data_IF_111977968162
#
_entry.id   IF_111977968162
#
_cell.length_a   1.000
_cell.length_b   1.000
_cell.length_c   1.000
_cell.angle_alpha   90.00
_cell.angle_beta   90.00
_cell.angle_gamma   90.00
#
_symmetry.space_group_name_H-M   'P 1'
#
loop_
_entity.id
_entity.type
_entity.pdbx_description
1 polymer ?
#
# COMPACT_ATOMS: atom_id res chain seq x y z
N UNK A 1 -3.02 -48.38 57.93
CA UNK A 1 -4.41 -47.44 57.69
C UNK A 1 -3.84 -45.98 57.65
N UNK A 2 -2.65 -45.54 58.84
CA UNK A 2 -2.23 -44.50 59.27
C UNK A 2 -1.12 -43.75 58.36
N UNK A 3 -0.18 -44.96 57.58
CA UNK A 3 1.06 -44.37 56.70
C UNK A 3 0.30 -43.99 55.38
N UNK A 4 -0.83 -44.82 54.51
CA UNK A 4 -1.76 -44.08 53.77
C UNK A 4 -2.12 -42.88 53.81
N UNK A 5 -2.66 -42.25 55.13
CA UNK A 5 -3.35 -41.08 55.70
C UNK A 5 -2.17 -39.97 55.37
N UNK A 6 -0.96 -40.40 55.87
CA UNK A 6 0.31 -39.59 56.23
C UNK A 6 0.59 -39.05 54.67
N UNK A 7 0.95 -40.18 53.38
CA UNK A 7 1.23 -40.06 52.14
C UNK A 7 0.20 -38.35 51.72
N UNK A 8 -0.82 -39.18 51.84
CA UNK A 8 -1.91 -38.37 51.11
C UNK A 8 -2.22 -36.57 51.63
N UNK A 9 -1.72 -36.36 52.91
CA UNK A 9 -1.70 -35.36 53.38
C UNK A 9 -0.57 -34.37 52.87
N UNK A 10 1.10 -35.70 52.72
CA UNK A 10 2.17 -35.08 52.18
C UNK A 10 2.05 -34.41 50.51
N UNK A 11 1.09 -35.41 50.03
CA UNK A 11 0.70 -35.24 48.35
C UNK A 11 -0.17 -33.73 48.39
N UNK A 12 -0.93 -33.78 49.60
CA UNK A 12 -2.04 -31.87 49.08
C UNK A 12 -1.16 -31.32 49.54
N UNK A 13 -0.56 -31.29 50.39
CA UNK A 13 0.23 -29.69 50.77
C UNK A 13 0.96 -29.67 49.92
N UNK A 14 2.28 -30.94 49.07
CA UNK A 14 3.13 -30.15 47.88
C UNK A 14 2.46 -29.80 46.76
N UNK A 15 1.00 -30.33 46.89
CA UNK A 15 0.36 -29.67 45.40
C UNK A 15 0.00 -28.16 45.52
N UNK A 16 -0.68 -27.76 47.06
CA UNK A 16 -1.19 -26.96 47.37
C UNK A 16 0.38 -25.57 47.29
N UNK A 17 1.50 -26.27 47.23
CA UNK A 17 2.59 -25.15 47.39
C UNK A 17 3.02 -24.86 46.11
N UNK A 18 2.48 -25.56 45.29
CA UNK A 18 2.67 -25.48 43.57
C UNK A 18 2.13 -24.74 43.27
N UNK A 19 0.70 -24.36 43.49
CA UNK A 19 -0.54 -24.13 42.83
C UNK A 19 -0.12 -22.67 43.61
N UNK A 20 0.64 -22.48 44.90
CA UNK A 20 1.11 -21.09 45.47
C UNK A 20 2.24 -20.50 44.56
N UNK A 21 3.29 -21.91 44.39
CA UNK A 21 4.44 -20.86 43.63
C UNK A 21 3.91 -20.20 42.00
N UNK A 22 2.75 -21.55 41.86
CA UNK A 22 2.31 -21.00 40.27
C UNK A 22 1.50 -19.38 40.22
N UNK A 23 0.64 -19.08 41.43
CA UNK A 23 -0.26 -18.22 41.78
C UNK A 23 0.48 -17.21 41.76
N UNK A 24 1.71 -17.07 43.27
CA UNK A 24 2.82 -15.79 43.07
C UNK A 24 3.58 -15.60 41.76
N UNK A 25 4.48 -16.76 40.63
CA UNK A 25 4.44 -16.63 40.25
C UNK A 25 4.03 -15.63 38.65
N UNK A 26 2.73 -15.76 38.45
CA UNK A 26 1.67 -15.32 37.21
C UNK A 26 1.23 -14.08 38.44
N UNK A 27 1.24 -13.71 39.26
CA UNK A 27 0.58 -12.34 39.86
C UNK A 27 2.44 -11.44 39.84
N UNK A 28 3.83 -12.04 39.98
CA UNK A 28 4.38 -11.16 39.51
C UNK A 28 4.92 -10.35 38.03
N UNK A 29 4.57 -11.59 37.34
CA UNK A 29 4.71 -11.44 35.52
C UNK A 29 3.36 -10.51 35.56
N UNK A 30 2.37 -10.16 36.40
CA UNK A 30 1.51 -9.28 35.50
C UNK A 30 1.68 -8.28 36.36
N UNK A 31 2.37 -7.93 37.42
CA UNK A 31 2.61 -6.95 38.13
C UNK A 31 3.88 -6.49 37.06
N UNK A 32 4.89 -7.08 37.36
CA UNK A 32 6.17 -6.39 36.17
C UNK A 32 5.49 -5.72 34.83
N UNK A 33 4.73 -6.62 34.42
CA UNK A 33 4.24 -5.77 32.84
C UNK A 33 3.24 -4.90 33.28
N UNK A 34 2.69 -4.85 34.06
CA UNK A 34 1.40 -3.50 34.27
C UNK A 34 2.67 -2.33 34.66
N UNK A 35 3.61 -2.31 35.16
CA UNK A 35 4.55 -1.52 35.79
C UNK A 35 4.92 -0.95 34.48
N UNK A 36 6.05 -2.82 33.25
CA UNK A 36 6.08 -1.70 32.09
C UNK A 36 5.75 -1.12 31.03
N UNK A 37 3.94 -1.04 31.27
CA UNK A 37 2.68 -0.58 30.00
C UNK A 37 2.68 0.57 30.66
N UNK A 38 2.40 0.76 31.96
CA UNK A 38 2.50 2.11 32.57
C UNK A 38 3.85 2.65 32.74
N UNK A 39 4.75 2.51 32.48
CA UNK A 39 5.70 3.21 32.25
C UNK A 39 6.61 3.71 31.02
N UNK A 40 5.76 3.04 29.96
CA UNK A 40 6.36 2.99 28.46
C UNK A 40 5.29 3.30 27.47
N UNK A 41 4.12 3.19 27.96
CA UNK A 41 2.90 3.74 27.40
C UNK A 41 2.37 4.33 28.15
N UNK A 42 2.00 5.07 29.65
CA UNK A 42 1.15 5.50 30.50
C UNK A 42 -0.16 4.87 30.83
N UNK A 43 -0.21 3.75 30.11
CA UNK A 43 -1.73 2.98 30.47
C UNK A 43 -0.98 1.83 31.07
N UNK A 44 -1.91 1.03 31.77
CA UNK A 44 -1.69 -0.61 32.63
C UNK A 44 -2.00 -1.75 31.63
N UNK A 45 -1.92 -1.58 30.69
CA UNK A 45 -2.71 -2.48 29.54
C UNK A 45 -1.55 -2.32 28.37
N UNK A 46 -0.55 -3.36 28.10
CA UNK A 46 0.07 -3.28 26.88
C UNK A 46 -0.28 -3.07 25.49
N UNK A 47 -1.64 -3.89 25.86
CA UNK A 47 -2.35 -3.82 24.60
C UNK A 47 -3.07 -2.17 23.84
N UNK A 48 -4.19 -1.66 24.99
CA UNK A 48 -3.91 -0.65 24.97
C UNK A 48 -2.59 0.61 24.82
N UNK A 49 -1.73 0.52 25.49
CA UNK A 49 -0.36 1.12 24.62
C UNK A 49 -0.21 0.85 23.49
N UNK A 50 0.30 -0.12 22.90
CA UNK A 50 0.65 -0.12 22.04
C UNK A 50 -0.62 0.17 20.84
N UNK A 51 -2.32 0.44 20.64
CA UNK A 51 -2.98 0.30 20.43
C UNK A 51 -2.81 2.26 20.63
N UNK A 52 -2.70 2.86 21.21
CA UNK A 52 -2.64 4.36 21.19
C UNK A 52 -0.97 5.05 20.67
N UNK A 53 0.17 4.15 20.96
CA UNK A 53 1.16 4.21 19.47
C UNK A 53 0.69 4.10 18.51
N UNK A 54 0.31 2.82 17.95
CA UNK A 54 -0.42 2.71 16.73
C UNK A 54 -1.32 3.72 16.10
N UNK A 55 -1.98 4.63 16.96
CA UNK A 55 -2.89 5.29 16.23
C UNK A 55 -2.53 6.74 16.44
N UNK A 56 -1.41 7.27 17.46
CA UNK A 56 -0.46 8.64 17.18
C UNK A 56 0.44 8.51 16.03
N UNK A 57 0.53 7.14 15.38
CA UNK A 57 1.77 7.04 14.45
C UNK A 57 0.60 7.15 13.07
N UNK A 58 -0.64 6.70 13.35
CA UNK A 58 -1.21 6.35 11.67
C UNK A 58 -2.31 8.36 11.71
N UNK A 59 -2.12 9.00 13.11
CA UNK A 59 -2.75 9.95 13.06
C UNK A 59 -1.60 11.48 12.78
N UNK A 60 -0.75 10.83 12.73
CA UNK A 60 0.77 11.87 12.78
C UNK A 60 0.70 12.47 11.22
N UNK A 61 0.75 13.32 11.32
CA UNK A 61 0.97 14.09 9.41
C UNK A 61 1.99 13.84 8.87
N UNK A 62 2.17 12.86 7.66
CA UNK A 62 3.28 12.75 6.97
C UNK A 62 4.16 13.95 6.33
N UNK A 63 5.14 13.44 6.57
CA UNK A 63 5.79 14.35 5.57
C UNK A 63 6.45 13.99 4.17
N UNK A 64 6.15 14.84 3.36
CA UNK A 64 6.89 14.28 1.88
C UNK A 64 8.47 14.61 1.40
N UNK A 65 8.98 13.98 0.70
CA UNK A 65 10.45 14.03 0.39
C UNK A 65 10.42 14.99 -0.68
N UNK A 66 10.39 16.42 -0.46
CA UNK A 66 10.23 17.71 -1.17
C UNK A 66 11.13 18.38 -1.51
N UNK A 67 11.67 17.01 -2.64
CA UNK A 67 12.46 17.43 -3.95
C UNK A 67 12.83 17.88 -5.06
N UNK A 68 11.50 18.81 -4.87
CA UNK A 68 11.08 19.61 -5.89
C UNK A 68 12.27 20.22 -6.74
N UNK A 69 12.71 21.22 -5.85
CA UNK A 69 13.76 22.10 -6.09
C UNK A 69 15.04 21.78 -6.68
N UNK A 70 15.21 20.37 -6.58
CA UNK A 70 16.43 19.36 -6.95
C UNK A 70 16.29 18.88 -8.63
N UNK A 71 15.42 18.46 -8.59
CA UNK A 71 14.79 18.17 -9.58
C UNK A 71 13.68 18.61 -10.78
N UNK A 72 13.53 19.76 -10.44
CA UNK A 72 12.34 20.18 -11.32
C UNK A 72 13.67 20.72 -12.53
N UNK A 73 14.64 21.65 -11.88
CA UNK A 73 15.32 21.86 -13.11
C UNK A 73 15.87 21.02 -14.12
N UNK A 74 16.15 19.94 -13.81
CA UNK A 74 16.69 18.84 -14.40
C UNK A 74 15.87 18.49 -15.38
N UNK A 75 14.36 18.18 -14.89
CA UNK A 75 13.49 17.72 -15.41
C UNK A 75 13.22 18.91 -16.96
N UNK A 76 13.07 20.05 -16.73
CA UNK A 76 12.70 21.15 -17.61
C UNK A 76 14.02 21.58 -18.29
N UNK A 77 15.16 20.96 -18.06
CA UNK A 77 16.21 20.54 -19.04
C UNK A 77 15.99 19.41 -20.13
N UNK A 78 15.51 18.59 -19.70
CA UNK A 78 15.13 17.56 -20.37
C UNK A 78 14.27 17.54 -21.39
N UNK A 79 13.01 18.47 -20.66
CA UNK A 79 11.24 18.31 -21.12
C UNK A 79 11.10 19.77 -21.07
N UNK A 80 11.71 20.65 -21.80
CA UNK A 80 11.49 22.36 -22.05
C UNK A 80 9.90 22.29 -21.39
N UNK A 81 8.96 21.66 -22.50
CA UNK A 81 7.73 21.59 -22.31
C UNK A 81 7.15 21.40 -21.00
N UNK A 82 7.86 20.41 -19.97
CA UNK A 82 7.08 19.74 -18.70
C UNK A 82 7.13 21.29 -18.00
N UNK A 83 5.48 21.08 -17.55
CA UNK A 83 4.54 22.27 -16.30
C UNK A 83 4.54 21.00 -15.61
N UNK A 84 5.29 21.92 -14.11
CA UNK A 84 4.97 20.91 -13.45
C UNK A 84 3.88 21.00 -12.33
N UNK A 85 2.68 22.54 -12.76
CA UNK A 85 1.82 22.72 -11.99
C UNK A 85 0.68 21.97 -12.29
N UNK A 86 0.40 21.73 -13.39
CA UNK A 86 -0.47 21.05 -14.38
C UNK A 86 -0.37 19.41 -14.28
N UNK A 87 1.01 18.92 -13.87
CA UNK A 87 1.75 17.39 -13.42
C UNK A 87 1.21 16.85 -12.31
N UNK A 88 1.37 17.97 -10.94
CA UNK A 88 1.04 17.53 -9.98
C UNK A 88 -0.57 17.37 -9.55
N UNK A 89 -1.64 18.36 -10.39
CA UNK A 89 -2.76 18.31 -10.32
C UNK A 89 -3.22 17.17 -11.15
N UNK A 90 -2.65 16.93 -12.31
CA UNK A 90 -3.03 15.49 -12.67
C UNK A 90 -2.59 14.20 -11.67
N UNK A 91 -1.40 14.03 -11.08
CA UNK A 91 -0.88 13.51 -10.06
C UNK A 91 -1.54 12.86 -9.22
N UNK A 92 -2.41 14.12 -8.40
CA UNK A 92 -3.44 14.28 -7.24
C UNK A 92 -4.67 14.25 -8.42
N UNK A 93 -5.48 14.15 -9.31
CA UNK A 93 -6.36 13.36 -9.64
C UNK A 93 -6.41 11.98 -9.82
N UNK A 94 -4.99 11.13 -10.39
CA UNK A 94 -4.41 9.88 -10.97
C UNK A 94 -5.06 9.27 -9.54
N UNK A 95 -4.14 9.32 -8.46
CA UNK A 95 -4.18 9.02 -7.14
C UNK A 95 -5.72 8.87 -6.12
N UNK A 96 -6.62 10.13 -6.38
CA UNK A 96 -7.37 10.16 -5.93
C UNK A 96 -8.77 9.24 -6.55
N UNK A 97 -8.84 9.53 -7.89
CA UNK A 97 -9.42 8.38 -8.57
C UNK A 97 -9.13 7.18 -8.35
N UNK A 98 -8.02 6.86 -8.13
CA UNK A 98 -7.62 4.91 -7.96
C UNK A 98 -7.92 4.81 -6.73
N UNK A 99 -7.78 5.77 -5.50
CA UNK A 99 -8.39 4.97 -4.48
C UNK A 99 -10.04 5.67 -4.05
N UNK A 100 -11.03 6.19 -5.18
CA UNK A 100 -12.09 5.62 -5.24
C UNK A 100 -12.91 4.72 -6.11
N UNK A 101 -11.57 4.24 -6.70
CA UNK A 101 -11.90 3.27 -8.01
C UNK A 101 -11.69 1.88 -7.03
N UNK A 102 -10.64 1.43 -6.09
CA UNK A 102 -10.86 0.50 -4.98
C UNK A 102 -12.13 0.60 -4.36
N UNK A 103 -12.62 1.95 -3.44
CA UNK A 103 -13.95 1.79 -2.79
C UNK A 103 -14.97 1.37 -3.43
N UNK A 104 -14.86 1.81 -4.85
CA UNK A 104 -16.03 1.71 -5.37
C UNK A 104 -15.73 0.11 -6.20
N UNK A 105 -14.95 -0.30 -5.88
CA UNK A 105 -14.61 -1.86 -6.37
C UNK A 105 -14.98 -1.69 -8.06
N UNK A 106 -14.83 -0.86 -8.72
CA UNK A 106 -15.02 0.08 -10.04
C UNK A 106 -13.71 0.51 -11.02
N UNK A 107 -12.79 -0.29 -11.55
CA UNK A 107 -12.01 0.13 -12.45
C UNK A 107 -11.75 1.24 -13.15
N UNK A 108 -13.28 1.15 -13.93
CA UNK A 108 -13.61 2.54 -14.45
C UNK A 108 -13.91 3.46 -13.95
N UNK A 109 -13.50 3.76 -12.43
CA UNK A 109 -13.34 5.26 -11.86
C UNK A 109 -11.92 5.70 -12.04
N UNK A 110 -11.21 5.24 -12.61
CA UNK A 110 -9.29 5.68 -12.50
C UNK A 110 -9.58 6.89 -14.05
N UNK A 111 -9.12 7.90 -13.69
CA UNK A 111 -9.61 8.88 -14.79
C UNK A 111 -8.05 8.89 -15.69
N UNK A 112 -6.85 8.49 -14.99
CA UNK A 112 -5.78 8.61 -16.23
C UNK A 112 -4.91 7.45 -15.75
N UNK A 113 -4.26 7.05 -16.34
CA UNK A 113 -3.18 5.86 -16.11
C UNK A 113 -2.93 4.77 -17.28
N UNK A 114 -1.64 4.49 -17.64
CA UNK A 114 -1.34 3.65 -18.39
C UNK A 114 -2.04 2.48 -18.17
N UNK A 115 -1.88 1.61 -19.27
CA UNK A 115 -2.66 -0.43 -19.26
C UNK A 115 -1.83 -0.55 -17.81
N UNK A 116 -0.76 -0.62 -17.50
CA UNK A 116 0.07 -1.32 -16.62
C UNK A 116 -0.83 -0.82 -15.37
N UNK A 117 -1.49 0.39 -14.81
CA UNK A 117 -1.60 0.78 -13.80
C UNK A 117 -2.99 0.58 -13.82
N UNK A 118 -3.36 0.51 -14.94
CA UNK A 118 -5.13 -0.23 -14.96
C UNK A 118 -5.19 -1.56 -14.55
N UNK A 119 -4.28 -2.43 -15.26
CA UNK A 119 -4.21 -4.09 -14.82
C UNK A 119 -3.91 -4.45 -13.18
N UNK A 120 -2.88 -3.49 -12.75
CA UNK A 120 -2.52 -3.21 -11.13
C UNK A 120 -3.82 -3.04 -10.03
N UNK A 121 -5.25 -2.13 -10.46
CA UNK A 121 -6.14 -1.96 -9.92
C UNK A 121 -6.79 -2.41 -10.20
N UNK A 122 -6.68 -4.03 -11.23
CA UNK A 122 -7.94 -4.72 -11.81
C UNK A 122 -7.58 -5.75 -10.95
N UNK A 123 -6.15 -5.96 -11.08
CA UNK A 123 -5.44 -7.28 -10.14
C UNK A 123 -6.19 -7.01 -8.53
N UNK A 124 -5.76 -5.93 -7.76
CA UNK A 124 -6.17 -5.28 -6.78
C UNK A 124 -7.46 -5.38 -6.38
N UNK A 125 -8.22 -4.96 -7.21
CA UNK A 125 -9.58 -5.04 -6.95
C UNK A 125 -10.38 -6.49 -7.07
N UNK A 126 -9.68 -7.66 -8.18
CA UNK A 126 -10.38 -9.04 -8.19
C UNK A 126 -9.90 -9.69 -6.75
N UNK A 127 -8.54 -9.52 -6.56
CA UNK A 127 -8.37 -10.00 -4.72
C UNK A 127 -8.63 -9.67 -4.01
N UNK A 128 -9.58 -8.44 -3.60
CA UNK A 128 -10.49 -7.63 -2.92
C UNK A 128 -11.99 -8.84 -2.91
N UNK A 129 -12.52 -8.55 -4.01
CA UNK A 129 -13.06 -10.06 -4.59
C UNK A 129 -13.45 -11.39 -3.79
N UNK A 130 -12.19 -11.73 -4.52
CA UNK A 130 -11.60 -13.02 -4.21
C UNK A 130 -11.68 -14.09 -2.60
N UNK A 131 -11.36 -12.31 -2.15
CA UNK A 131 -10.87 -12.53 -0.55
C UNK A 131 -12.62 -12.39 0.07
N UNK A 132 -13.35 -11.90 -0.84
CA UNK A 132 -14.72 -11.46 -0.04
C UNK A 132 -14.32 -10.41 1.17
N UNK A 133 -13.82 -9.30 0.68
CA UNK A 133 -13.45 -8.29 1.72
C UNK A 133 -13.48 -6.57 0.83
N UNK A 134 -14.13 -6.18 1.39
CA UNK A 134 -14.41 -4.86 0.75
C UNK A 134 -13.40 -3.52 1.48
N UNK A 135 -12.15 -2.53 0.57
CA UNK A 135 -11.22 -1.75 0.93
C UNK A 135 -12.13 -0.35 0.91
N UNK A 136 -12.20 0.10 1.68
CA UNK A 136 -12.78 1.97 1.72
C UNK A 136 -11.79 3.16 1.71
N UNK A 137 -12.04 4.12 1.18
CA UNK A 137 -11.43 5.47 1.73
C UNK A 137 -11.83 6.83 1.57
N UNK A 138 -12.56 7.17 3.04
CA UNK A 138 -13.59 8.20 2.98
C UNK A 138 -13.21 9.21 2.91
N UNK A 139 -13.43 10.88 3.09
CA UNK A 139 -13.26 11.74 3.08
C UNK A 139 -11.75 12.11 2.55
N UNK A 140 -11.41 11.66 1.87
CA UNK A 140 -9.60 11.67 1.34
C UNK A 140 -9.20 13.38 1.08
N UNK A 141 -8.31 13.51 1.92
CA UNK A 141 -7.64 15.19 1.72
C UNK A 141 -6.38 15.12 1.20
N UNK A 142 -6.11 15.90 0.49
CA UNK A 142 -4.67 15.68 0.34
C UNK A 142 -3.88 16.93 0.66
N UNK A 143 -2.70 16.68 1.27
CA UNK A 143 -2.37 17.77 2.24
C UNK A 143 -0.65 18.88 1.32
N UNK A 144 -0.15 17.85 0.79
CA UNK A 144 1.16 18.28 -0.05
C UNK A 144 1.27 17.14 -0.84
N UNK A 145 1.86 18.03 -2.46
CA UNK A 145 2.36 16.44 -3.00
C UNK A 145 4.02 17.45 -3.75
N UNK A 146 4.64 17.01 -3.56
CA UNK A 146 6.06 17.41 -3.94
C UNK A 146 6.78 16.39 -5.29
N UNK A 147 7.51 16.38 -6.14
CA UNK A 147 8.87 15.54 -6.31
C UNK A 147 9.55 14.85 -5.38
N UNK A 148 9.48 13.46 -5.58
CA UNK A 148 10.04 12.98 -4.70
C UNK A 148 11.77 11.92 -5.44
N UNK A 149 11.52 12.19 -6.62
CA UNK A 149 12.60 11.19 -7.37
C UNK A 149 12.63 11.33 -8.98
N UNK A 150 13.17 11.56 -9.64
CA UNK A 150 13.70 11.82 -11.43
C UNK A 150 14.47 10.98 -11.53
N UNK A 151 13.98 9.97 -12.27
CA UNK A 151 15.34 8.51 -13.10
C UNK A 151 15.14 8.66 -14.39
N UNK A 152 16.40 8.50 -15.31
CA UNK A 152 16.57 7.92 -16.51
C UNK A 152 16.67 6.66 -16.27
N UNK A 153 16.37 6.01 -16.83
CA UNK A 153 16.88 4.31 -17.26
C UNK A 153 16.03 3.63 -18.70
N UNK A 154 16.47 2.92 -19.60
CA UNK A 154 16.03 1.99 -20.68
C UNK A 154 15.08 2.64 -21.56
N UNK A 155 15.55 4.38 -21.91
CA UNK A 155 14.70 4.51 -23.12
C UNK A 155 13.73 5.55 -22.38
N UNK A 156 13.76 5.30 -20.71
CA UNK A 156 12.20 6.38 -20.18
C UNK A 156 12.73 6.97 -19.10
N UNK A 157 11.92 8.15 -18.76
CA UNK A 157 12.07 9.00 -17.51
C UNK A 157 10.93 8.43 -16.91
N UNK A 158 11.36 8.61 -15.67
CA UNK A 158 9.94 8.22 -14.77
C UNK A 158 10.13 9.17 -13.28
N UNK A 159 8.84 10.37 -13.06
CA UNK A 159 8.60 11.50 -12.25
C UNK A 159 8.04 10.48 -11.27
N UNK A 160 8.51 10.79 -10.01
CA UNK A 160 7.72 10.39 -8.73
C UNK A 160 7.26 11.35 -8.27
N UNK A 161 6.04 11.78 -8.34
CA UNK A 161 5.44 12.65 -7.42
C UNK A 161 4.58 11.72 -5.50
N UNK A 162 5.53 12.23 -4.64
CA UNK A 162 4.89 11.74 -3.32
C UNK A 162 3.77 12.80 -2.48
N UNK A 163 2.77 12.67 -2.47
CA UNK A 163 2.09 13.04 -2.10
C UNK A 163 0.99 12.99 -0.64
N UNK A 164 1.04 13.17 0.40
CA UNK A 164 1.13 13.37 2.07
C UNK A 164 -0.58 13.46 2.23
N UNK A 165 -1.56 12.96 2.54
CA UNK A 165 -2.93 12.83 2.50
C UNK A 165 -3.62 12.27 4.13
N UNK A 166 -4.47 12.45 3.98
CA UNK A 166 -5.27 11.99 5.15
C UNK A 166 -6.86 11.17 4.81
N UNK A 167 -7.08 10.32 5.29
CA UNK A 167 -8.39 9.54 5.05
C UNK A 167 -8.97 8.94 6.42
N UNK A 168 -10.48 8.22 6.05
CA UNK A 168 -10.91 7.15 6.96
C UNK A 168 -10.74 6.08 6.02
N UNK A 169 -9.93 5.13 6.59
CA UNK A 169 -9.43 3.83 5.69
C UNK A 169 -9.85 2.40 6.79
N UNK A 170 -10.92 2.08 6.19
CA UNK A 170 -11.44 0.37 6.64
C UNK A 170 -11.63 -0.50 5.61
N UNK A 171 -10.91 -2.03 5.93
CA UNK A 171 -11.44 -3.23 5.38
C UNK A 171 -11.96 -3.98 6.28
N UNK A 172 -13.47 -4.73 5.32
CA UNK A 172 -14.11 -5.17 6.10
C UNK A 172 -14.17 -6.71 5.08
N UNK A 173 -14.91 -7.72 6.05
CA UNK A 173 -15.31 -8.81 5.07
C UNK A 173 -16.51 -9.10 4.68
N UNK A 174 -16.92 -10.23 3.97
CA UNK A 174 -18.66 -9.75 3.76
C UNK A 174 -20.03 -9.55 5.00
N UNK A 175 -19.87 -10.36 5.96
CA UNK A 175 -20.15 -10.05 7.00
C UNK A 175 -20.43 -8.46 7.45
N UNK A 176 -19.39 -7.71 7.02
CA UNK A 176 -19.36 -6.27 7.71
C UNK A 176 -18.34 -6.17 8.49
N UNK A 177 -17.38 -7.04 9.33
CA UNK A 177 -16.75 -7.26 10.12
C UNK A 177 -15.76 -6.32 9.80
N UNK A 178 -14.97 -5.58 10.48
CA UNK A 178 -14.08 -5.06 10.49
C UNK A 178 -12.80 -5.43 10.96
N UNK A 179 -11.61 -6.14 9.28
CA UNK A 179 -10.53 -6.37 9.39
C UNK A 179 -9.10 -5.66 9.72
N UNK A 180 -9.14 -4.09 8.96
CA UNK A 180 -8.48 -3.41 9.11
C UNK A 180 -8.61 -2.14 9.47
N UNK A 181 -8.11 -1.20 9.66
CA UNK A 181 -7.87 0.27 9.86
C UNK A 181 -9.23 0.69 10.75
N UNK A 182 -9.87 1.32 10.99
CA UNK A 182 -11.17 2.74 11.62
C UNK A 182 -11.97 3.16 11.25
N UNK A 183 -12.76 3.40 11.84
CA UNK A 183 -14.23 3.78 11.41
C UNK A 183 -13.99 5.52 11.68
N UNK A 184 -13.61 5.38 12.95
CA UNK A 184 -13.56 6.80 13.58
C UNK A 184 -12.57 7.82 14.23
N UNK A 185 -11.25 7.20 13.37
CA UNK A 185 -9.94 7.89 13.32
C UNK A 185 -9.82 7.91 11.89
N UNK A 186 -8.74 9.52 11.42
CA UNK A 186 -8.46 9.79 10.46
C UNK A 186 -6.38 9.37 10.31
N UNK A 187 -6.85 8.13 8.84
CA UNK A 187 -5.66 7.66 8.76
C UNK A 187 -4.92 8.95 8.03
N UNK A 188 -3.22 8.78 8.78
CA UNK A 188 -2.47 10.02 7.88
C UNK A 188 -0.81 9.12 7.46
N UNK A 189 -1.15 9.13 5.26
CA UNK A 189 -0.25 8.02 5.14
C UNK A 189 0.21 9.28 3.40
N UNK A 190 1.07 8.35 2.77
CA UNK A 190 2.22 8.92 1.85
C UNK A 190 1.85 7.85 0.73
N UNK A 191 1.56 8.50 -0.59
CA UNK A 191 1.46 7.81 -1.55
C UNK A 191 2.51 8.14 -2.69
N UNK A 192 3.00 7.97 -3.25
CA UNK A 192 3.61 7.47 -4.61
C UNK A 192 3.22 7.43 -5.56
N UNK A 193 3.23 8.46 -6.93
CA UNK A 193 2.10 8.38 -8.02
C UNK A 193 3.74 8.80 -9.02
N UNK A 194 3.71 7.62 -10.25
CA UNK A 194 4.63 7.27 -11.21
C UNK A 194 4.57 7.64 -12.01
N UNK A 195 4.72 9.08 -12.95
CA UNK A 195 4.62 9.44 -14.09
C UNK A 195 5.54 8.70 -15.00
N UNK A 196 5.55 8.85 -16.44
CA UNK A 196 6.17 7.64 -17.18
C UNK A 196 6.14 8.54 -18.85
N UNK A 197 7.38 9.04 -19.32
CA UNK A 197 8.00 9.32 -20.21
C UNK A 197 8.66 8.55 -21.25
N UNK A 198 8.31 7.68 -22.27
CA UNK A 198 8.90 7.12 -23.53
C UNK A 198 9.28 7.27 -24.56
N UNK A 199 11.05 7.79 -24.45
CA UNK A 199 11.86 8.39 -25.37
C UNK A 199 12.07 7.12 -26.42
N UNK A 200 12.31 6.33 -25.95
CA UNK A 200 13.28 5.10 -27.07
C UNK A 200 12.27 3.77 -26.76
N UNK A 201 11.29 3.64 -27.54
CA UNK A 201 10.29 2.37 -27.81
C UNK A 201 11.30 1.22 -27.84
N UNK A 202 12.07 1.03 -28.71
CA UNK A 202 13.73 0.09 -28.57
C UNK A 202 13.93 -0.50 -27.60
N UNK A 203 14.62 0.53 -26.77
CA UNK A 203 15.27 -0.36 -25.18
C UNK A 203 14.39 -0.56 -24.15
N UNK A 204 13.03 0.34 -24.79
CA UNK A 204 12.08 -0.43 -23.92
C UNK A 204 11.51 -2.27 -24.40
N UNK A 205 11.40 -2.13 -25.14
CA UNK A 205 10.97 -3.46 -25.75
C UNK A 205 11.78 -4.42 -25.22
N UNK A 206 13.34 -4.27 -25.57
CA UNK A 206 14.30 -5.46 -24.85
C UNK A 206 14.01 -5.82 -23.53
N UNK A 207 13.83 -4.76 -22.61
CA UNK A 207 13.60 -5.25 -20.92
C UNK A 207 12.05 -5.68 -21.07
N UNK A 208 11.24 -5.47 -22.06
CA UNK A 208 9.91 -6.10 -21.56
C UNK A 208 9.90 -7.58 -22.18
N UNK A 209 10.91 -8.18 -23.15
CA UNK A 209 11.51 -9.16 -23.82
C UNK A 209 11.62 -10.22 -22.65
N UNK A 210 12.68 -9.61 -21.80
CA UNK A 210 12.92 -10.08 -20.48
C UNK A 210 12.48 -10.62 -19.35
N UNK A 211 11.41 -9.78 -18.91
CA UNK A 211 10.66 -9.89 -18.15
C UNK A 211 8.74 -10.36 -18.17
N UNK A 212 8.76 -10.35 -19.18
CA UNK A 212 7.15 -10.31 -19.75
C UNK A 212 6.70 -11.14 -21.14
N UNK A 213 7.77 -12.12 -21.62
CA UNK A 213 7.22 -12.42 -23.04
C UNK A 213 5.69 -11.44 -23.97
N UNK A 214 6.04 -10.90 -24.71
CA UNK A 214 4.76 -9.70 -25.46
C UNK A 214 4.05 -11.35 -25.83
N UNK A 215 3.63 -11.83 -25.39
CA UNK A 215 2.27 -12.57 -25.45
C UNK A 215 0.92 -12.14 -25.58
N UNK A 216 0.33 -11.93 -26.67
CA UNK A 216 -1.18 -11.51 -26.68
C UNK A 216 -1.97 -11.77 -25.20
N UNK A 217 -2.35 -11.06 -24.52
CA UNK A 217 -3.39 -11.29 -23.44
C UNK A 217 -4.22 -12.33 -23.61
N UNK A 218 -5.01 -11.99 -25.02
CA UNK A 218 -6.11 -13.17 -24.89
C UNK A 218 -5.40 -14.63 -24.92
N UNK A 219 -4.44 -14.53 -26.41
CA UNK A 219 -4.13 -15.77 -26.90
C UNK A 219 -3.03 -16.53 -27.07
N UNK A 220 -2.24 -15.88 -26.40
CA UNK A 220 -0.89 -16.09 -25.15
C UNK A 220 -0.23 -16.61 -26.64
N UNK A 221 -0.53 -15.82 -27.95
CA UNK A 221 0.08 -15.71 -29.06
C UNK A 221 1.62 -14.89 -29.15
N UNK A 222 2.72 -15.31 -29.35
CA UNK A 222 3.62 -14.15 -29.36
C UNK A 222 3.65 -12.96 -30.32
N UNK A 223 3.27 -11.62 -30.22
CA UNK A 223 3.54 -10.58 -30.84
C UNK A 223 4.60 -9.96 -31.59
N UNK A 224 4.50 -9.90 -33.01
CA UNK A 224 5.69 -10.63 -33.49
C UNK A 224 6.20 -9.25 -34.67
N UNK A 225 5.65 -8.05 -33.98
CA UNK A 225 5.61 -7.03 -34.91
C UNK A 225 5.11 -5.54 -34.44
N UNK A 226 6.67 -4.86 -34.17
CA UNK A 226 5.88 -2.99 -33.79
C UNK A 226 5.34 -3.14 -34.85
N UNK A 227 4.24 -2.05 -33.91
CA UNK A 227 3.04 -1.30 -34.85
C UNK A 227 1.86 -2.37 -35.07
N UNK A 228 1.71 -3.64 -35.24
CA UNK A 228 0.36 -4.08 -34.79
C UNK A 228 -0.59 -3.91 -34.39
N UNK A 229 -1.54 -3.01 -34.69
CA UNK A 229 -2.76 -2.27 -33.88
C UNK A 229 -3.71 -3.44 -33.47
N UNK A 230 -3.40 -4.58 -34.04
CA UNK A 230 -4.40 -5.85 -33.58
C UNK A 230 -3.43 -7.05 -33.21
N UNK A 231 -3.62 -8.07 -32.47
CA UNK A 231 -2.63 -9.70 -32.64
C UNK A 231 -3.15 -10.40 -33.98
N UNK A 232 -2.12 -10.34 -35.00
CA UNK A 232 -2.13 -11.59 -35.86
C UNK A 232 -2.92 -12.66 -35.63
N UNK A 233 -3.03 -13.38 -34.40
CA UNK A 233 -3.34 -14.70 -34.49
C UNK A 233 -4.88 -14.52 -34.03
N UNK A 234 -5.62 -13.69 -33.37
CA UNK A 234 -6.66 -13.61 -32.45
C UNK A 234 -7.22 -12.22 -32.85
N UNK A 235 -7.06 -11.37 -33.39
CA UNK A 235 -7.44 -9.97 -33.79
C UNK A 235 -7.74 -8.87 -32.67
N UNK A 236 -7.38 -9.34 -31.76
CA UNK A 236 -7.34 -8.72 -30.17
C UNK A 236 -6.84 -7.29 -30.41
N UNK A 237 -7.23 -5.83 -30.20
CA UNK A 237 -6.32 -5.11 -29.85
C UNK A 237 -5.31 -4.85 -29.23
N UNK A 238 -4.07 -4.71 -29.97
CA UNK A 238 -2.83 -4.55 -29.23
C UNK A 238 -2.66 -2.73 -28.47
N UNK A 239 -2.88 -2.62 -27.69
CA UNK A 239 -2.73 -1.14 -26.62
C UNK A 239 -1.23 -0.57 -27.28
N UNK A 240 -1.57 0.29 -28.45
CA UNK A 240 -0.27 1.46 -28.72
C UNK A 240 0.52 1.44 -27.23
N UNK A 241 1.56 1.32 -26.55
CA UNK A 241 2.49 2.38 -25.63
C UNK A 241 2.44 3.73 -26.28
N UNK A 242 1.57 4.83 -25.68
CA UNK A 242 1.52 6.34 -25.58
C UNK A 242 3.37 6.96 -25.70
N UNK A 243 3.84 6.78 -26.97
CA UNK A 243 5.02 7.12 -27.09
C UNK A 243 5.30 8.57 -26.98
N UNK A 244 6.25 9.38 -26.14
CA UNK A 244 6.25 10.77 -26.09
C UNK A 244 4.62 11.59 -25.98
N UNK A 245 4.55 10.65 -24.59
CA UNK A 245 3.36 11.29 -23.32
C UNK A 245 3.60 10.94 -22.31
N UNK A 246 3.13 12.02 -21.52
CA UNK A 246 3.59 11.31 -19.76
C UNK A 246 2.02 10.56 -19.56
N UNK A 247 2.47 9.41 -19.16
CA UNK A 247 1.55 8.62 -18.33
C UNK A 247 1.81 7.92 -17.04
N UNK A 248 0.53 8.05 -16.07
CA UNK A 248 0.79 7.13 -14.97
C UNK A 248 1.00 6.03 -15.02
N UNK A 249 1.78 5.50 -14.14
CA UNK A 249 2.25 3.73 -14.52
C UNK A 249 2.27 3.00 -13.62
N UNK A 250 2.00 3.81 -12.25
CA UNK A 250 2.26 3.14 -10.87
C UNK A 250 1.28 3.96 -9.52
N UNK A 251 0.96 3.76 -8.70
CA UNK A 251 0.53 3.90 -7.53
C UNK A 251 0.82 3.38 -6.29
N UNK A 252 1.81 3.84 -5.34
CA UNK A 252 1.96 2.57 -4.60
C UNK A 252 1.68 3.54 -3.00
N UNK A 253 1.14 3.46 -1.75
CA UNK A 253 1.61 3.37 -0.68
C UNK A 253 3.08 3.11 0.09
N UNK A 254 3.63 4.68 0.73
CA UNK A 254 4.80 4.83 1.14
C UNK A 254 4.78 3.85 2.52
N UNK A 255 4.78 2.96 3.37
CA UNK A 255 5.41 2.75 4.82
C UNK A 255 6.36 3.87 5.17
#
# INVERSE_FOLDING_TARGET
>A
MYTAMAGIIIILVLMLVVIGCVAYGVWRIKHAVRKFSRDAFGTSDIMEGLRQVEQEYASTPKSVAAMTSLYLPKIKKDFPEFQYDEMKVRAENALTSYLLAVTGMNPGLLKEGNQELHDKLEMRISMLKGNGTRERYDSIKLHRTEISDYKKRNGRCIITFQTALQYYHTLKDENGKLLEGREDMLTQSKYNTDVIYIQDRALVEEERDFALGLNCPNCGAPISGTGSKVCEYCGTPIVELNLYAWSFSNITEVQ
#
